data_IF_435617994081
#
_entry.id   IF_435617994081
#
_cell.length_a   1.000
_cell.length_b   1.000
_cell.length_c   1.000
_cell.angle_alpha   90.00
_cell.angle_beta   90.00
_cell.angle_gamma   90.00
#
_symmetry.space_group_name_H-M   'P 1'
#
loop_
_entity.id
_entity.type
_entity.pdbx_description
1 polymer ?
#
# COMPACT_ATOMS: atom_id res chain seq x y z
N UNK A 1 7.35 5.99 45.68
CA UNK A 1 7.70 7.07 44.12
C UNK A 1 6.91 8.12 43.70
N UNK A 2 7.45 8.96 42.89
CA UNK A 2 6.16 9.82 42.71
C UNK A 2 5.05 9.28 41.71
N UNK A 3 3.94 10.16 41.79
CA UNK A 3 2.86 9.83 41.25
C UNK A 3 3.36 10.15 39.35
N UNK A 4 3.28 9.17 38.74
CA UNK A 4 3.62 9.08 37.55
C UNK A 4 2.60 8.56 36.40
N UNK A 5 1.77 8.96 35.96
CA UNK A 5 0.73 8.12 34.72
C UNK A 5 1.46 8.36 33.11
N UNK A 6 0.85 7.17 32.88
CA UNK A 6 1.52 7.19 31.11
C UNK A 6 -0.21 6.81 30.81
N UNK A 7 -0.56 7.92 30.20
CA UNK A 7 -1.86 7.67 29.64
C UNK A 7 -2.27 6.47 29.05
N UNK A 8 -3.44 6.34 28.94
CA UNK A 8 -3.58 4.75 28.57
C UNK A 8 -3.72 4.88 26.98
N UNK A 9 -3.03 3.82 26.83
CA UNK A 9 -2.77 3.31 25.42
C UNK A 9 -0.96 4.06 25.27
N UNK A 10 -0.64 4.81 25.66
CA UNK A 10 1.58 5.40 25.35
C UNK A 10 2.48 4.39 26.04
N UNK A 11 1.81 2.92 26.54
CA UNK A 11 2.80 2.17 26.29
C UNK A 11 2.45 1.16 25.34
N UNK A 12 2.92 1.13 24.56
CA UNK A 12 3.13 -0.15 23.37
C UNK A 12 4.13 -0.81 23.54
N UNK A 13 4.31 -1.79 24.63
CA UNK A 13 5.21 -3.26 24.97
C UNK A 13 4.47 -4.04 24.89
N UNK A 14 5.34 -5.31 24.59
CA UNK A 14 4.95 -6.83 24.91
C UNK A 14 4.76 -7.63 23.81
N UNK A 15 3.75 -8.81 23.35
CA UNK A 15 3.83 -9.54 22.01
C UNK A 15 2.80 -8.89 21.44
N UNK A 16 3.20 -9.36 20.02
CA UNK A 16 2.16 -8.98 19.06
C UNK A 16 1.88 -10.20 18.83
N UNK A 17 0.94 -10.09 17.81
CA UNK A 17 0.20 -11.17 17.29
C UNK A 17 0.88 -10.93 15.59
N UNK A 18 1.55 -11.70 14.88
CA UNK A 18 1.83 -11.82 13.71
C UNK A 18 1.82 -13.33 12.92
N UNK A 19 0.33 -12.60 12.44
CA UNK A 19 -0.42 -13.85 11.57
C UNK A 19 -0.01 -13.23 10.17
N UNK A 20 0.50 -14.43 9.12
CA UNK A 20 0.72 -13.97 7.90
C UNK A 20 -0.58 -13.91 6.96
N UNK A 21 -1.40 -15.41 7.68
CA UNK A 21 -2.74 -15.69 7.43
C UNK A 21 -4.26 -15.78 8.32
N UNK A 22 -5.44 -16.20 7.45
CA UNK A 22 -6.48 -16.08 8.54
C UNK A 22 -6.46 -17.13 9.38
N UNK A 23 -7.19 -17.43 10.59
CA UNK A 23 -7.68 -18.55 10.76
C UNK A 23 -7.95 -19.91 10.00
N UNK A 24 -7.42 -21.16 9.88
CA UNK A 24 -7.89 -22.17 9.01
C UNK A 24 -6.97 -22.13 7.91
N UNK A 25 -6.15 -21.36 7.50
CA UNK A 25 -5.40 -21.02 6.33
C UNK A 25 -4.67 -22.23 6.02
N UNK A 26 -4.56 -23.19 5.39
CA UNK A 26 -3.61 -24.30 4.70
C UNK A 26 -2.83 -23.38 3.76
N UNK A 27 -1.16 -23.95 4.54
CA UNK A 27 -0.11 -23.97 4.12
C UNK A 27 0.14 -25.04 3.12
N UNK A 28 0.45 -24.90 2.32
CA UNK A 28 1.17 -25.96 0.80
C UNK A 28 2.57 -24.90 0.68
N UNK A 29 3.35 -26.18 -0.22
CA UNK A 29 4.35 -26.06 -0.53
C UNK A 29 4.32 -25.20 -1.85
N UNK A 30 5.44 -24.47 -1.82
CA UNK A 30 5.31 -23.65 -3.24
C UNK A 30 6.16 -24.62 -4.30
N UNK A 31 5.29 -25.07 -5.96
CA UNK A 31 6.31 -25.92 -6.30
C UNK A 31 7.06 -25.76 -7.65
N UNK A 32 6.37 -24.13 -8.25
CA UNK A 32 6.61 -23.50 -9.20
C UNK A 32 7.97 -22.47 -8.66
N UNK A 33 7.94 -21.89 -7.72
CA UNK A 33 8.48 -20.58 -7.54
C UNK A 33 9.23 -21.15 -6.23
N UNK A 34 10.33 -20.49 -5.61
CA UNK A 34 10.74 -20.37 -4.48
C UNK A 34 10.55 -18.80 -4.15
N UNK A 35 9.98 -19.17 -2.91
CA UNK A 35 9.77 -17.54 -2.19
C UNK A 35 10.68 -17.49 -0.31
N UNK A 36 10.75 -16.78 -0.73
CA UNK A 36 12.07 -16.08 0.29
C UNK A 36 11.71 -15.40 1.28
N UNK A 37 11.01 -15.62 2.66
CA UNK A 37 10.43 -14.18 3.47
C UNK A 37 11.56 -13.22 3.70
N UNK A 38 10.99 -11.90 3.62
CA UNK A 38 11.85 -10.59 4.02
C UNK A 38 11.69 -10.37 5.74
N UNK A 39 10.70 -10.92 6.51
CA UNK A 39 9.99 -10.84 7.56
C UNK A 39 9.31 -11.73 7.77
N UNK A 40 8.31 -11.21 9.05
CA UNK A 40 7.75 -12.85 9.84
C UNK A 40 6.57 -12.79 9.29
N UNK A 41 5.70 -11.56 8.33
CA UNK A 41 4.07 -11.30 8.54
C UNK A 41 4.19 -10.72 7.10
N UNK A 42 5.22 -10.35 6.55
CA UNK A 42 5.31 -9.53 5.15
C UNK A 42 6.49 -9.16 4.28
N UNK A 43 6.25 -9.47 3.17
CA UNK A 43 7.17 -9.02 1.86
C UNK A 43 7.86 -10.82 2.00
N UNK A 44 7.84 -10.69 0.73
CA UNK A 44 9.14 -11.84 -0.01
C UNK A 44 9.62 -11.73 -0.90
N UNK A 45 10.55 -12.12 -1.57
CA UNK A 45 11.42 -12.09 -2.47
C UNK A 45 11.25 -13.47 -3.49
N UNK A 46 10.83 -13.18 -4.59
CA UNK A 46 9.74 -14.35 -5.62
C UNK A 46 11.09 -15.09 -6.64
N UNK A 47 11.78 -16.09 -6.33
CA UNK A 47 12.62 -16.78 -7.24
C UNK A 47 12.22 -18.03 -8.63
N UNK A 48 12.87 -18.15 -9.66
CA UNK A 48 12.23 -19.20 -10.56
C UNK A 48 11.01 -18.77 -11.37
N UNK A 49 10.30 -17.34 -11.22
CA UNK A 49 9.33 -16.68 -11.84
C UNK A 49 9.91 -16.09 -13.16
N UNK A 50 9.81 -16.29 -14.54
CA UNK A 50 9.98 -15.77 -15.37
C UNK A 50 8.88 -15.18 -15.38
N UNK A 51 9.03 -13.53 -15.43
CA UNK A 51 8.30 -12.52 -15.80
C UNK A 51 8.00 -11.91 -17.36
N UNK A 52 8.73 -12.21 -17.99
CA UNK A 52 8.98 -11.90 -19.63
C UNK A 52 8.46 -12.40 -20.48
N UNK A 53 7.55 -13.37 -20.01
CA UNK A 53 6.75 -14.24 -20.97
C UNK A 53 5.19 -14.33 -20.01
N UNK A 54 3.98 -14.73 -21.03
CA UNK A 54 2.40 -14.78 -20.15
C UNK A 54 3.10 -16.29 -19.32
N UNK A 55 2.20 -15.78 -17.98
CA UNK A 55 2.34 -17.06 -16.69
C UNK A 55 0.99 -17.81 -17.24
N UNK A 56 1.35 -19.05 -16.92
CA UNK A 56 0.73 -20.36 -16.94
C UNK A 56 -0.48 -19.93 -15.45
N UNK A 57 -1.93 -20.84 -15.60
CA UNK A 57 -2.81 -20.85 -15.03
C UNK A 57 -1.96 -21.44 -13.54
N UNK A 58 -1.43 -22.28 -13.40
CA UNK A 58 -0.75 -23.17 -12.24
C UNK A 58 0.37 -21.37 -11.66
N UNK A 59 1.25 -21.09 -12.41
CA UNK A 59 2.41 -20.07 -12.26
C UNK A 59 1.75 -18.80 -11.60
N UNK A 60 0.56 -18.35 -12.12
CA UNK A 60 -0.32 -17.41 -12.23
C UNK A 60 -1.22 -17.44 -10.28
N UNK A 61 -1.42 -18.93 -10.15
CA UNK A 61 -2.29 -19.35 -9.11
C UNK A 61 -1.22 -19.26 -7.92
N UNK A 62 -0.26 -19.74 -7.85
CA UNK A 62 0.73 -20.22 -7.21
C UNK A 62 1.48 -18.35 -6.54
N UNK A 63 1.84 -17.75 -7.87
CA UNK A 63 2.14 -15.86 -7.04
C UNK A 63 0.69 -15.58 -6.53
N UNK A 64 0.14 -15.52 -6.96
CA UNK A 64 -1.44 -15.27 -6.17
C UNK A 64 -1.67 -15.48 -4.63
N UNK A 65 -1.31 -16.76 -4.61
CA UNK A 65 -1.52 -17.39 -3.18
C UNK A 65 -0.12 -16.98 -2.52
N UNK A 66 1.18 -16.63 -3.02
CA UNK A 66 2.55 -16.02 -2.53
C UNK A 66 1.85 -14.34 -2.29
N UNK A 67 1.54 -13.62 -3.04
CA UNK A 67 0.70 -11.65 -2.57
C UNK A 67 -0.15 -12.17 -1.71
N UNK A 68 -1.28 -13.23 -1.42
CA UNK A 68 -1.91 -12.84 -0.52
C UNK A 68 -1.47 -13.34 0.98
N UNK A 69 -0.50 -14.19 1.06
CA UNK A 69 0.50 -14.85 2.05
C UNK A 69 1.33 -13.62 2.69
N UNK A 70 1.69 -12.83 1.55
CA UNK A 70 2.97 -12.21 2.04
C UNK A 70 2.58 -10.55 1.75
N UNK A 71 1.70 -10.01 1.11
CA UNK A 71 0.99 -9.10 0.78
C UNK A 71 1.90 -8.16 -0.06
N UNK A 72 2.98 -8.09 -0.39
CA UNK A 72 4.15 -7.66 -1.15
C UNK A 72 5.17 -8.84 -1.37
N UNK A 73 5.17 -8.72 -3.22
CA UNK A 73 6.23 -9.80 -3.10
C UNK A 73 7.31 -8.80 -4.12
N UNK A 74 8.17 -9.60 -4.08
CA UNK A 74 9.61 -8.83 -5.11
C UNK A 74 9.91 -9.62 -6.14
N UNK A 75 9.97 -9.18 -7.30
CA UNK A 75 11.33 -9.78 -8.36
C UNK A 75 12.31 -9.13 -8.24
N UNK A 76 13.80 -9.58 -8.34
CA UNK A 76 15.22 -8.81 -8.72
C UNK A 76 15.32 -9.02 -10.06
N UNK A 77 15.84 -7.82 -10.70
CA UNK A 77 16.27 -7.47 -11.70
C UNK A 77 15.47 -8.44 -12.94
N UNK A 78 14.12 -7.77 -12.92
CA UNK A 78 12.92 -8.31 -13.95
C UNK A 78 13.46 -7.77 -15.46
N UNK A 79 13.49 -6.46 -15.21
CA UNK A 79 13.89 -5.32 -16.01
C UNK A 79 12.65 -5.56 -17.60
N UNK A 80 11.31 -5.49 -16.98
CA UNK A 80 10.52 -5.39 -17.98
C UNK A 80 10.10 -4.44 -18.83
N UNK A 81 9.85 -4.43 -19.59
CA UNK A 81 9.11 -3.30 -21.04
C UNK A 81 8.11 -3.62 -20.34
N UNK A 82 7.77 -1.62 -20.59
CA UNK A 82 6.36 -1.56 -19.75
C UNK A 82 5.15 -2.16 -19.71
N UNK A 83 5.49 -2.82 -21.39
CA UNK A 83 3.68 -3.60 -22.10
C UNK A 83 3.81 -4.75 -21.25
N UNK A 84 5.06 -5.30 -21.01
CA UNK A 84 5.44 -6.42 -20.47
C UNK A 84 5.18 -6.51 -19.16
N UNK A 85 5.31 -5.43 -18.33
CA UNK A 85 4.76 -5.00 -17.20
C UNK A 85 3.00 -5.15 -17.32
N UNK A 86 2.92 -4.09 -17.97
CA UNK A 86 1.01 -4.06 -18.27
C UNK A 86 0.44 -5.62 -18.44
N UNK A 87 0.86 -6.20 -19.13
CA UNK A 87 1.12 -7.60 -19.73
C UNK A 87 0.84 -8.52 -18.55
N UNK A 88 1.71 -8.77 -17.58
CA UNK A 88 1.92 -9.30 -16.13
C UNK A 88 0.97 -8.58 -15.01
N UNK A 89 0.64 -7.48 -15.01
CA UNK A 89 -0.43 -7.01 -14.11
C UNK A 89 -1.84 -7.74 -14.57
N UNK A 90 -1.97 -7.97 -15.65
CA UNK A 90 -3.31 -7.90 -16.64
C UNK A 90 -3.84 -9.96 -16.13
N UNK A 91 -2.49 -10.01 -15.51
CA UNK A 91 -3.22 -11.42 -15.20
C UNK A 91 -4.02 -11.23 -13.62
N UNK A 92 -4.36 -10.19 -13.24
CA UNK A 92 -5.35 -10.13 -12.20
C UNK A 92 -6.45 -9.24 -12.42
N UNK A 93 -6.56 -8.74 -13.69
CA UNK A 93 -7.38 -8.06 -14.02
C UNK A 93 -7.24 -6.82 -14.88
N UNK A 94 -8.64 -5.58 -14.63
CA UNK A 94 -8.34 -4.50 -15.36
C UNK A 94 -7.08 -3.54 -15.02
N UNK A 95 -6.82 -3.06 -16.00
CA UNK A 95 -5.62 -1.71 -15.78
C UNK A 95 -6.24 -0.38 -15.19
N UNK A 96 -5.91 0.06 -14.26
CA UNK A 96 -6.39 1.30 -13.83
C UNK A 96 -5.45 2.67 -14.96
N UNK A 97 -6.58 3.64 -14.90
CA UNK A 97 -5.78 4.85 -15.36
C UNK A 97 -6.03 5.94 -14.24
N UNK A 98 -4.99 6.72 -14.21
CA UNK A 98 -5.02 7.89 -12.90
C UNK A 98 -4.83 9.29 -13.74
N UNK A 99 -6.01 10.58 -14.05
CA UNK A 99 -5.57 11.67 -14.48
C UNK A 99 -4.96 12.26 -13.72
N UNK A 100 -4.90 11.86 -12.03
CA UNK A 100 -3.78 12.50 -11.28
C UNK A 100 -2.59 12.65 -10.91
N UNK A 101 -1.88 11.67 -12.09
CA UNK A 101 -0.44 11.19 -11.44
C UNK A 101 0.21 10.97 -12.87
N UNK A 102 1.51 11.18 -13.44
CA UNK A 102 1.94 11.90 -14.79
C UNK A 102 1.64 10.41 -15.61
N UNK A 103 1.84 10.06 -16.93
CA UNK A 103 1.50 9.18 -17.55
C UNK A 103 2.83 8.69 -18.13
N UNK A 104 3.15 7.77 -18.51
CA UNK A 104 4.29 6.87 -19.21
C UNK A 104 4.65 6.58 -20.23
N UNK A 105 4.63 5.46 -20.75
CA UNK A 105 4.17 5.27 -22.50
C UNK A 105 3.12 5.29 -23.14
N UNK A 106 1.80 4.79 -21.61
CA UNK A 106 0.72 4.81 -21.97
C UNK A 106 -0.11 5.24 -20.86
N UNK A 107 -1.34 5.83 -21.37
CA UNK A 107 -2.36 5.75 -20.25
C UNK A 107 -2.42 4.77 -18.97
N UNK A 108 -2.06 3.57 -19.19
CA UNK A 108 -2.16 2.62 -17.92
C UNK A 108 -1.18 2.60 -17.23
N UNK A 109 0.29 3.12 -17.86
CA UNK A 109 1.61 3.34 -16.90
C UNK A 109 1.94 4.67 -16.48
N UNK A 110 2.22 4.81 -15.08
CA UNK A 110 2.19 5.99 -14.51
C UNK A 110 3.76 5.90 -14.14
N UNK A 111 4.56 7.12 -14.20
CA UNK A 111 5.59 7.41 -14.41
C UNK A 111 6.24 8.28 -13.44
N UNK A 112 6.90 7.82 -12.47
CA UNK A 112 7.70 8.53 -11.40
C UNK A 112 8.88 9.00 -11.48
N UNK A 113 9.22 10.11 -12.03
CA UNK A 113 10.35 10.73 -12.04
C UNK A 113 10.75 11.94 -11.51
N UNK A 114 11.81 11.22 -10.52
CA UNK A 114 12.26 12.89 -9.76
C UNK A 114 13.99 12.59 -9.81
N UNK A 115 13.76 14.21 -10.77
CA UNK A 115 15.04 14.90 -11.41
C UNK A 115 16.19 15.03 -10.16
N UNK A 116 17.39 15.10 -10.12
CA UNK A 116 18.48 14.98 -9.74
C UNK A 116 18.54 16.49 -8.54
N UNK A 117 18.18 17.36 -9.66
CA UNK A 117 18.02 18.98 -9.72
C UNK A 117 16.96 19.11 -8.58
N UNK A 118 16.03 18.55 -8.59
CA UNK A 118 15.02 18.46 -7.81
C UNK A 118 14.72 18.79 -6.13
N UNK A 119 16.50 18.26 -5.96
CA UNK A 119 16.72 18.21 -4.22
C UNK A 119 16.50 19.25 -4.10
N UNK A 120 15.10 19.36 -3.03
CA UNK A 120 14.39 20.80 -2.23
C UNK A 120 13.65 21.25 -2.43
N UNK A 121 13.23 21.05 -3.56
CA UNK A 121 12.60 22.32 -4.49
C UNK A 121 11.11 21.36 -4.61
N UNK A 122 10.76 20.73 -4.84
CA UNK A 122 9.35 19.99 -5.29
C UNK A 122 8.95 19.18 -4.06
N UNK A 123 7.59 19.16 -3.67
CA UNK A 123 7.04 18.35 -2.63
C UNK A 123 6.96 16.95 -3.12
N UNK A 124 7.40 15.96 -2.21
CA UNK A 124 6.61 14.25 -2.56
C UNK A 124 5.34 13.94 -1.56
N UNK A 125 4.49 13.20 -2.87
CA UNK A 125 3.08 13.13 -2.16
C UNK A 125 3.09 11.54 -1.69
N UNK A 126 4.47 11.00 -2.29
CA UNK A 126 4.58 9.34 -1.57
C UNK A 126 5.56 8.82 -0.53
N UNK A 127 5.88 9.87 0.30
CA UNK A 127 6.73 9.72 1.26
C UNK A 127 5.35 10.42 2.99
N UNK A 128 3.87 9.60 2.63
CA UNK A 128 3.57 9.54 3.97
C UNK A 128 2.58 7.79 4.29
N UNK A 129 2.42 7.31 4.73
CA UNK A 129 1.94 6.02 4.77
C UNK A 129 0.02 6.28 4.08
N UNK A 130 0.66 5.72 2.94
CA UNK A 130 -1.00 5.26 2.16
C UNK A 130 -1.26 4.34 1.56
N UNK A 131 -2.55 3.92 1.69
CA UNK A 131 -2.92 3.05 0.35
C UNK A 131 -3.46 4.09 -0.92
N UNK A 132 -3.14 3.35 -1.87
CA UNK A 132 -3.51 4.24 -2.91
C UNK A 132 -4.72 4.20 -3.53
N UNK A 133 -5.14 5.70 -4.03
CA UNK A 133 -6.46 6.03 -4.27
C UNK A 133 -7.84 5.32 -3.78
N UNK A 134 -7.60 4.92 -2.40
CA UNK A 134 -8.98 4.80 -1.44
C UNK A 134 -9.84 5.78 -1.55
N UNK A 135 -9.96 7.36 -1.98
CA UNK A 135 -10.92 8.28 -2.66
C UNK A 135 -11.73 7.61 -3.68
N UNK A 136 -11.46 6.40 -4.41
CA UNK A 136 -12.22 5.75 -5.59
C UNK A 136 -13.13 4.87 -4.88
N UNK A 137 -13.99 4.52 -5.28
CA UNK A 137 -14.96 3.39 -4.69
C UNK A 137 -15.03 1.96 -4.97
N UNK A 138 -14.10 1.84 -5.96
CA UNK A 138 -13.39 0.68 -6.22
C UNK A 138 -11.79 0.83 -6.11
N UNK A 139 -10.93 1.20 -4.81
CA UNK A 139 -10.01 1.68 -5.15
C UNK A 139 -8.59 0.04 -5.56
N UNK A 140 -7.61 0.31 -6.18
CA UNK A 140 -7.14 -0.60 -6.76
C UNK A 140 -6.52 -2.02 -5.67
N UNK A 141 -7.09 -2.96 -6.69
CA UNK A 141 -6.25 -4.17 -6.06
C UNK A 141 -4.86 -4.32 -5.48
N UNK A 142 -4.02 -3.95 -6.24
CA UNK A 142 -2.87 -3.93 -6.25
C UNK A 142 -2.02 -3.19 -7.42
N UNK A 143 -0.77 -3.39 -7.23
CA UNK A 143 0.26 -2.42 -8.03
C UNK A 143 1.64 -3.21 -8.66
N UNK A 144 2.22 -2.95 -9.70
CA UNK A 144 3.19 -3.67 -10.01
C UNK A 144 4.08 -2.39 -10.36
N UNK A 145 5.11 -2.28 -9.29
CA UNK A 145 6.04 -0.92 -9.46
C UNK A 145 7.48 -1.62 -9.84
N UNK A 146 8.11 -0.79 -10.54
CA UNK A 146 9.17 -1.43 -11.25
C UNK A 146 10.00 0.23 -11.01
N UNK A 147 11.08 0.10 -11.07
CA UNK A 147 12.54 1.03 -11.05
C UNK A 147 13.18 0.58 -11.81
N UNK A 148 13.58 2.02 -12.64
CA UNK A 148 14.00 1.99 -14.06
C UNK A 148 15.57 2.60 -13.31
N UNK A 149 15.50 4.35 -12.68
CA UNK A 149 16.91 4.36 -12.36
C UNK A 149 17.06 4.54 -10.97
N UNK A 150 17.48 4.14 -10.05
CA UNK A 150 18.02 3.65 -8.84
C UNK A 150 18.98 4.67 -7.91
N UNK A 151 18.63 5.99 -6.92
CA UNK A 151 19.70 6.38 -6.94
C UNK A 151 20.94 5.27 -5.71
N UNK A 152 22.48 5.54 -6.47
CA UNK A 152 23.36 4.31 -5.12
C UNK A 152 22.67 4.06 -4.06
N UNK A 153 22.69 5.43 -3.39
CA UNK A 153 22.10 5.06 -1.79
C UNK A 153 20.68 5.82 -1.59
N UNK A 154 19.74 5.48 -0.62
CA UNK A 154 18.26 5.71 -0.52
C UNK A 154 17.35 5.00 -1.57
N UNK A 155 16.02 5.71 -1.35
CA UNK A 155 14.87 5.59 -2.32
C UNK A 155 14.16 4.58 -1.93
N UNK A 156 14.34 3.96 -1.15
CA UNK A 156 13.76 2.59 -0.59
C UNK A 156 12.34 2.52 -0.20
N UNK A 157 11.75 1.56 -0.42
CA UNK A 157 10.37 1.50 -0.19
C UNK A 157 9.75 0.78 0.84
N UNK A 158 8.58 1.16 1.79
CA UNK A 158 8.20 -0.01 2.68
C UNK A 158 6.64 0.05 2.52
N UNK A 159 6.89 -1.24 3.03
CA UNK A 159 5.00 -1.16 3.12
C UNK A 159 4.55 -2.45 5.19
N UNK A 160 3.43 -1.93 5.47
CA UNK A 160 3.34 -2.26 6.38
C UNK A 160 1.83 -3.26 6.30
N UNK A 161 1.82 -4.11 7.03
CA UNK A 161 0.43 -5.27 7.19
C UNK A 161 -0.82 -4.36 7.74
N UNK A 162 -1.91 -4.30 7.45
CA UNK A 162 -3.16 -3.61 8.29
C UNK A 162 -3.30 -4.63 8.55
N UNK A 163 -3.70 -5.74 8.58
CA UNK A 163 -4.24 -6.71 9.19
C UNK A 163 -3.54 -7.29 10.42
N UNK A 164 -2.59 -7.16 10.52
CA UNK A 164 -1.58 -7.08 11.86
C UNK A 164 -1.58 -5.91 12.63
N UNK A 165 -1.62 -5.24 12.07
CA UNK A 165 -2.22 -3.39 12.81
C UNK A 165 -3.28 -4.05 13.13
N UNK A 166 -4.62 -4.30 13.06
CA UNK A 166 -5.46 -4.31 13.47
C UNK A 166 -6.04 -5.25 14.74
N UNK A 167 -5.22 -6.57 14.24
CA UNK A 167 -4.86 -7.41 14.96
C UNK A 167 -4.33 -7.43 16.30
N UNK A 168 -3.44 -6.28 16.81
CA UNK A 168 -2.91 -5.51 18.01
C UNK A 168 -3.49 -4.72 18.46
N UNK A 169 -5.01 -4.01 17.82
CA UNK A 169 -5.35 -3.32 18.79
C UNK A 169 -6.22 -3.35 19.86
N UNK A 170 -5.90 -2.41 21.07
CA UNK A 170 -6.90 -2.93 21.92
C UNK A 170 -8.17 -3.56 21.68
N UNK A 171 -8.78 -4.51 22.67
CA UNK A 171 -10.53 -4.72 22.56
C UNK A 171 -11.21 -3.72 22.04
N UNK A 172 -11.16 -2.78 23.52
CA UNK A 172 -11.58 -1.25 23.65
C UNK A 172 -11.62 -0.50 22.05
N UNK A 173 -10.45 -0.51 21.63
CA UNK A 173 -9.99 0.40 20.11
C UNK A 173 -11.21 -0.65 18.79
N UNK A 174 -11.15 -1.53 18.81
CA UNK A 174 -11.98 -3.02 18.49
C UNK A 174 -13.02 -2.27 18.05
N UNK A 175 -13.78 -2.12 19.52
CA UNK A 175 -15.21 -1.93 19.42
C UNK A 175 -15.80 -0.97 18.83
N UNK A 176 -14.86 0.24 19.37
CA UNK A 176 -15.28 1.88 18.43
C UNK A 176 -15.01 1.87 16.97
N UNK A 177 -14.33 0.88 16.42
CA UNK A 177 -14.30 0.74 14.91
C UNK A 177 -15.17 -0.48 14.23
N UNK A 178 -15.94 -1.15 14.93
CA UNK A 178 -16.50 -2.22 14.27
C UNK A 178 -17.66 -1.58 14.00
N UNK A 179 -18.29 -1.78 12.31
CA UNK A 179 -18.97 -1.39 11.62
C UNK A 179 -18.72 0.31 11.33
N UNK A 180 -18.07 0.74 11.97
CA UNK A 180 -17.23 2.17 11.52
C UNK A 180 -17.35 2.38 10.42
N UNK A 181 -17.58 3.62 9.30
CA UNK A 181 -17.26 3.92 8.32
C UNK A 181 -16.27 5.46 8.51
N UNK A 182 -15.51 5.63 7.21
CA UNK A 182 -14.53 6.78 7.16
C UNK A 182 -15.01 7.23 5.68
N UNK A 183 -15.00 8.71 5.87
CA UNK A 183 -15.00 9.15 4.11
C UNK A 183 -13.35 9.45 3.81
N UNK A 184 -13.08 9.23 2.64
CA UNK A 184 -11.86 9.26 1.82
C UNK A 184 -12.31 10.26 0.67
N UNK A 185 -11.44 10.90 0.89
CA UNK A 185 -11.10 12.30 -0.38
C UNK A 185 -9.70 12.58 -0.72
N UNK A 186 -9.66 12.92 -2.46
CA UNK A 186 -8.24 13.42 -2.71
C UNK A 186 -7.88 14.50 -2.10
N UNK A 187 -8.54 15.22 -2.24
CA UNK A 187 -8.46 16.89 -2.37
C UNK A 187 -7.40 17.13 -0.58
N UNK A 188 -7.37 16.57 0.59
CA UNK A 188 -6.29 17.04 1.66
C UNK A 188 -5.22 16.39 1.10
N UNK A 189 -4.78 15.04 0.48
CA UNK A 189 -3.51 14.54 -0.14
C UNK A 189 -2.98 15.22 -1.66
N UNK A 190 -3.78 15.93 -2.22
CA UNK A 190 -3.38 16.15 -3.46
C UNK A 190 -3.22 18.20 -3.07
N UNK A 191 -3.84 18.61 -2.45
CA UNK A 191 -3.83 20.16 -2.59
C UNK A 191 -2.59 20.99 -2.18
N UNK A 192 -1.55 19.94 -2.04
CA UNK A 192 -0.10 20.64 -1.53
C UNK A 192 0.66 20.37 -2.67
N UNK A 193 0.32 19.87 -3.96
CA UNK A 193 1.04 19.29 -5.21
C UNK A 193 0.35 19.79 -6.69
N UNK A 194 -1.08 20.63 -6.49
CA UNK A 194 -2.01 20.64 -7.22
C UNK A 194 -2.77 22.03 -7.17
N UNK A 195 -3.00 22.63 -8.39
CA UNK A 195 -3.58 23.99 -8.02
C UNK A 195 -5.41 23.54 -7.43
N UNK A 196 -6.25 24.77 -6.82
CA UNK A 196 -7.45 24.29 -6.67
C UNK A 196 -8.30 24.19 -8.01
N UNK A 197 -7.55 24.77 -8.92
CA UNK A 197 -8.69 24.96 -10.16
C UNK A 197 -8.46 23.71 -10.50
N UNK A 198 -7.28 22.80 -10.85
CA UNK A 198 -7.14 21.21 -11.36
C UNK A 198 -7.82 20.35 -10.52
N UNK A 199 -7.89 20.51 -9.06
CA UNK A 199 -8.74 19.95 -8.06
C UNK A 199 -10.15 20.13 -8.19
N UNK A 200 -10.95 21.55 -8.63
CA UNK A 200 -11.88 21.50 -9.06
C UNK A 200 -13.16 20.98 -10.18
N UNK A 201 -11.78 20.84 -11.52
CA UNK A 201 -11.85 19.93 -12.27
C UNK A 201 -12.44 18.57 -11.84
N UNK A 202 -11.62 17.97 -11.37
CA UNK A 202 -11.89 16.12 -10.97
C UNK A 202 -12.82 15.97 -9.62
N UNK A 203 -13.34 17.18 -9.11
CA UNK A 203 -14.41 16.66 -7.71
C UNK A 203 -15.47 15.77 -8.50
N UNK A 204 -16.00 16.27 -9.32
CA UNK A 204 -17.05 15.47 -10.08
C UNK A 204 -17.00 14.07 -10.42
N UNK A 205 -15.64 13.93 -10.93
CA UNK A 205 -15.36 12.50 -11.59
C UNK A 205 -14.92 11.77 -10.04
N UNK A 206 -14.04 12.52 -9.13
CA UNK A 206 -13.80 11.89 -7.98
C UNK A 206 -14.63 12.39 -6.60
N UNK A 207 -15.60 12.31 -6.16
CA UNK A 207 -16.18 12.70 -4.84
C UNK A 207 -16.07 12.03 -3.89
N UNK A 208 -16.19 12.40 -2.76
CA UNK A 208 -15.68 11.71 -1.38
C UNK A 208 -16.44 10.57 -1.14
N UNK A 209 -15.80 9.51 -0.97
CA UNK A 209 -16.64 7.67 -0.79
C UNK A 209 -16.00 7.44 0.55
N UNK A 210 -17.75 7.15 0.93
CA UNK A 210 -17.16 6.15 2.61
C UNK A 210 -17.05 4.96 1.99
N UNK A 211 -15.68 4.20 2.65
CA UNK A 211 -15.21 3.00 3.33
C UNK A 211 -15.48 2.63 4.59
N UNK A 212 -15.57 1.50 4.63
CA UNK A 212 -15.39 0.53 6.18
C UNK A 212 -14.41 1.08 6.70
N UNK A 213 -13.83 1.66 8.23
CA UNK A 213 -12.38 1.57 8.94
C UNK A 213 -12.15 0.38 9.51
N UNK A 214 -12.70 -0.75 9.45
CA UNK A 214 -11.85 -2.23 9.23
C UNK A 214 -13.04 -3.13 7.76
N UNK A 215 -11.87 -2.96 6.93
CA UNK A 215 -11.91 -4.25 5.75
C UNK A 215 -12.00 -5.64 5.90
N UNK A 216 -12.64 -6.31 5.62
CA UNK A 216 -12.37 -7.62 5.23
C UNK A 216 -11.65 -8.04 3.55
N UNK A 217 -10.63 -8.77 3.43
CA UNK A 217 -10.00 -9.78 2.48
C UNK A 217 -11.01 -10.21 1.67
N UNK A 218 -11.32 -9.93 0.42
CA UNK A 218 -12.22 -10.90 -0.52
C UNK A 218 -11.66 -12.16 -0.05
N UNK A 219 -10.48 -12.30 -0.60
CA UNK A 219 -9.89 -13.59 -0.53
C UNK A 219 -9.26 -14.30 0.33
N UNK A 220 -9.48 -13.53 1.47
CA UNK A 220 -8.23 -13.78 2.66
C UNK A 220 -9.46 -14.19 4.36
N UNK A 221 -10.66 -12.95 3.92
CA UNK A 221 -11.40 -12.93 5.29
C UNK A 221 -10.29 -12.36 5.82
N UNK A 222 -9.62 -11.75 6.13
CA UNK A 222 -8.62 -11.70 7.25
C UNK A 222 -9.69 -9.65 7.75
N UNK A 223 -9.44 -9.25 8.40
CA UNK A 223 -10.22 -8.06 8.94
C UNK A 223 -9.08 -7.14 9.10
N UNK A 224 -8.87 -6.10 8.38
CA UNK A 224 -7.67 -4.65 8.45
C UNK A 224 -7.99 -3.48 8.74
N UNK A 225 -7.10 -2.88 9.17
CA UNK A 225 -7.21 -1.53 9.49
C UNK A 225 -7.53 -1.10 7.81
N UNK A 226 -8.03 -0.17 7.94
CA UNK A 226 -8.34 0.57 5.98
C UNK A 226 -8.72 2.10 6.28
N UNK A 227 -8.01 2.97 6.88
CA UNK A 227 -7.70 4.29 7.25
C UNK A 227 -6.19 4.63 6.86
N UNK A 228 -6.05 5.77 5.99
CA UNK A 228 -4.64 6.30 6.20
C UNK A 228 -4.70 8.19 5.85
N UNK A 229 -3.22 8.20 6.22
CA UNK A 229 -3.58 9.60 6.48
C UNK A 229 -3.40 10.93 4.87
N UNK A 230 -3.53 9.93 4.06
CA UNK A 230 -3.29 10.89 2.99
C UNK A 230 -4.77 11.19 2.49
N UNK A 231 -5.54 10.28 2.50
CA UNK A 231 -7.36 10.65 2.01
C UNK A 231 -8.34 10.24 2.86
N UNK A 232 -7.82 9.25 3.88
CA UNK A 232 -9.02 9.73 5.36
C UNK A 232 -9.43 10.86 5.72
N UNK A 233 -10.57 11.41 5.74
CA UNK A 233 -10.75 12.88 6.46
C UNK A 233 -11.41 12.89 7.90
N UNK A 234 -11.95 11.85 7.83
CA UNK A 234 -13.36 11.82 8.89
C UNK A 234 -13.88 10.46 9.19
N UNK A 235 -14.40 9.37 10.60
CA UNK A 235 -15.35 8.79 10.67
C UNK A 235 -16.72 9.10 10.71
N UNK A 236 -17.38 8.57 9.63
CA UNK A 236 -18.81 9.05 10.12
C UNK A 236 -19.80 8.94 10.84
N UNK A 237 -20.13 10.15 11.53
CA UNK A 237 -21.01 9.66 12.52
C UNK A 237 -20.56 10.12 14.03
N UNK A 238 -19.29 10.11 13.91
CA UNK A 238 -18.69 11.04 15.00
C UNK A 238 -18.36 12.01 15.44
N UNK A 239 -17.83 12.81 16.36
CA UNK A 239 -17.82 14.05 16.70
C UNK A 239 -16.53 14.25 16.04
N UNK A 240 -16.02 15.76 15.58
CA UNK A 240 -14.79 15.98 14.31
C UNK A 240 -13.94 15.52 15.96
N UNK A 241 -13.94 16.35 16.54
CA UNK A 241 -12.42 16.20 17.79
C UNK A 241 -12.08 14.75 18.03
N UNK A 242 -13.29 13.76 18.09
CA UNK A 242 -13.35 12.15 18.43
C UNK A 242 -12.49 11.63 17.28
N UNK A 243 -13.37 11.85 16.23
CA UNK A 243 -12.50 11.29 15.08
C UNK A 243 -11.26 11.49 14.62
N UNK A 244 -10.87 12.73 14.82
CA UNK A 244 -9.35 13.54 14.63
C UNK A 244 -8.55 12.46 15.65
N UNK A 245 -8.88 12.40 17.10
CA UNK A 245 -8.21 11.46 17.98
C UNK A 245 -8.01 10.05 17.76
N UNK A 246 -9.19 9.59 17.42
CA UNK A 246 -8.94 8.24 16.69
C UNK A 246 -8.28 7.96 15.79
N UNK A 247 -8.35 8.15 14.36
CA UNK A 247 -7.77 8.44 13.10
C UNK A 247 -6.10 8.26 13.40
N UNK A 248 -5.91 9.24 14.34
CA UNK A 248 -4.46 9.32 14.94
C UNK A 248 -4.19 8.19 15.50
N UNK A 249 -4.53 7.37 16.53
CA UNK A 249 -4.55 6.42 16.80
C UNK A 249 -4.46 5.18 15.62
N UNK A 250 -4.68 5.26 14.96
CA UNK A 250 -5.35 3.58 13.75
C UNK A 250 -4.09 4.21 12.69
N UNK A 251 -4.45 5.34 12.33
CA UNK A 251 -3.12 5.57 11.26
C UNK A 251 -1.99 5.30 11.37
N UNK A 252 -1.25 5.69 13.09
CA UNK A 252 -0.09 5.08 13.48
C UNK A 252 0.04 3.92 13.65
N UNK A 253 -0.89 2.87 13.29
CA UNK A 253 -0.36 1.44 13.47
C UNK A 253 0.83 0.87 12.16
N UNK A 254 0.36 1.46 11.02
CA UNK A 254 1.37 1.53 10.18
C UNK A 254 2.58 2.09 10.83
N UNK A 255 3.01 2.70 11.06
CA UNK A 255 4.61 2.84 12.21
C UNK A 255 5.10 2.15 12.69
N UNK A 256 4.08 0.85 12.84
CA UNK A 256 4.76 -0.36 14.22
C UNK A 256 5.88 -1.24 13.20
N UNK A 257 7.25 -1.33 13.76
CA UNK A 257 7.96 -2.05 12.96
C UNK A 257 8.15 -3.36 12.54
N UNK A 258 7.13 -4.15 13.48
CA UNK A 258 7.05 -5.50 13.31
C UNK A 258 5.93 -6.29 12.08
N UNK A 259 5.19 -4.90 11.54
CA UNK A 259 4.19 -4.61 10.66
C UNK A 259 4.92 -4.62 9.86
N UNK A 260 6.47 -4.30 9.45
CA UNK A 260 6.90 -3.67 8.37
C UNK A 260 7.61 -4.41 7.55
N UNK A 261 7.89 -4.29 6.03
CA UNK A 261 9.18 -4.49 5.41
C UNK A 261 9.52 -3.55 4.72
N UNK A 262 10.78 -3.29 4.54
CA UNK A 262 11.79 -2.49 4.04
C UNK A 262 12.38 -2.93 2.46
N UNK A 263 12.27 -2.40 1.85
CA UNK A 263 12.51 -3.09 0.10
C UNK A 263 13.48 -1.94 -0.39
N UNK A 264 14.60 -2.43 -0.46
CA UNK A 264 16.05 -1.97 -0.96
C UNK A 264 16.57 -2.30 -2.00
N UNK A 265 16.11 -1.64 -3.08
CA UNK A 265 15.70 -1.22 -4.63
C UNK A 265 17.18 -1.72 -5.51
N UNK A 266 16.87 -2.45 -6.64
CA UNK A 266 18.20 -2.48 -7.90
C UNK A 266 17.61 -1.89 -8.82
N UNK A 267 18.49 -1.69 -10.28
CA UNK A 267 17.72 -1.52 -11.27
C UNK A 267 16.99 -2.82 -12.13
N UNK A 268 15.56 -2.66 -12.44
CA UNK A 268 14.96 -3.76 -13.22
C UNK A 268 13.98 -4.28 -11.47
N UNK A 269 14.39 -4.22 -10.72
CA UNK A 269 13.57 -4.59 -9.56
C UNK A 269 12.01 -4.60 -9.61
N UNK A 270 11.33 -5.23 -9.42
CA UNK A 270 9.67 -5.41 -9.59
C UNK A 270 9.32 -5.80 -7.80
N UNK A 271 8.36 -4.63 -7.38
CA UNK A 271 7.30 -5.07 -6.45
C UNK A 271 5.72 -5.20 -6.95
N UNK A 272 5.34 -5.87 -6.62
CA UNK A 272 3.95 -6.35 -6.67
C UNK A 272 2.90 -6.51 -5.13
N UNK A 273 2.30 -5.61 -5.02
CA UNK A 273 1.40 -5.01 -3.89
C UNK A 273 0.25 -5.47 -4.19
N UNK A 274 -0.33 -6.24 -2.66
CA UNK A 274 -1.76 -6.39 -2.53
C UNK A 274 -2.05 -4.89 -1.88
N UNK A 275 -3.11 -4.00 -2.64
CA UNK A 275 -3.03 -2.56 -2.30
C UNK A 275 -4.47 -2.91 -1.09
N UNK A 276 -5.41 -3.83 -1.17
CA UNK A 276 -6.35 -4.14 -0.40
C UNK A 276 -5.96 -4.36 1.10
N UNK A 277 -4.71 -4.84 1.34
CA UNK A 277 -4.14 -5.19 2.20
C UNK A 277 -2.52 -4.74 3.57
N UNK A 278 -2.43 -3.69 2.45
CA UNK A 278 -1.18 -2.48 3.07
C UNK A 278 -1.10 -1.25 2.88
N UNK A 279 -0.66 -0.64 3.37
CA UNK A 279 -0.02 0.89 3.27
C UNK A 279 1.60 0.53 3.00
N UNK A 280 1.55 1.77 2.04
CA UNK A 280 3.47 1.96 2.06
C UNK A 280 4.12 3.51 1.66
N UNK A 281 5.12 3.50 1.89
CA UNK A 281 5.72 4.29 2.50
C UNK A 281 7.28 5.04 1.30
N UNK A 282 6.82 5.58 0.18
CA UNK A 282 8.25 5.73 -0.58
C UNK A 282 9.12 6.65 0.57
N UNK A 283 10.58 6.83 0.63
CA UNK A 283 11.51 7.08 1.54
C UNK A 283 12.14 7.86 0.62
N UNK A 284 12.26 9.76 1.16
CA UNK A 284 12.61 10.33 0.09
C UNK A 284 13.96 10.92 0.87
N UNK A 285 14.86 9.94 0.94
CA UNK A 285 16.65 9.85 1.25
C UNK A 285 17.41 10.07 0.36
N UNK A 286 16.92 10.65 -0.68
CA UNK A 286 18.62 9.71 -1.89
C UNK A 286 18.40 11.31 -2.54
N UNK A 287 18.35 12.71 -1.84
CA UNK A 287 18.80 14.06 -2.22
C UNK A 287 19.33 13.93 -3.28
N UNK A 288 19.98 14.89 -4.58
CA UNK A 288 20.63 14.85 -5.27
C UNK A 288 20.86 13.72 -6.61
N UNK A 289 19.89 12.63 -6.13
CA UNK A 289 19.74 11.40 -6.76
C UNK A 289 18.71 11.58 -8.48
N UNK A 290 18.79 10.88 -9.00
CA UNK A 290 17.48 10.92 -10.16
C UNK A 290 17.20 9.62 -9.72
N UNK A 291 15.86 9.36 -9.67
CA UNK A 291 14.94 8.18 -9.47
C UNK A 291 13.71 8.45 -9.92
N UNK A 292 13.46 6.88 -11.02
CA UNK A 292 12.71 6.79 -11.81
C UNK A 292 12.02 5.41 -11.74
N UNK A 293 10.63 5.40 -11.33
CA UNK A 293 9.33 4.30 -11.52
C UNK A 293 8.39 4.15 -12.13
N UNK A 294 8.10 2.87 -12.68
CA UNK A 294 7.02 2.79 -13.48
C UNK A 294 5.73 2.08 -13.00
N UNK A 295 4.46 2.59 -12.66
CA UNK A 295 3.80 1.85 -11.91
C UNK A 295 2.56 1.34 -12.61
N UNK A 296 2.20 0.07 -13.20
CA UNK A 296 0.73 -0.12 -13.18
C UNK A 296 -0.13 -0.59 -12.29
N UNK A 297 -1.62 -0.23 -12.01
CA UNK A 297 -2.23 -0.31 -11.35
C UNK A 297 -3.39 -1.11 -11.80
N UNK A 298 -3.92 -2.48 -10.47
CA UNK A 298 -4.94 -3.64 -11.11
C UNK A 298 -6.47 -2.63 -10.78
N UNK A 299 -7.70 -2.58 -11.15
CA UNK A 299 -8.80 -2.72 -10.86
C UNK A 299 -9.23 -3.07 -9.50
N UNK A 300 -9.88 -2.55 -9.02
CA UNK A 300 -10.26 -3.50 -7.31
C UNK A 300 -12.07 -3.35 -7.44
N UNK A 301 -12.30 -3.90 -6.30
CA UNK A 301 -13.08 -3.97 -5.77
C UNK A 301 -13.89 -2.90 -4.65
N UNK A 302 -15.54 -2.67 -4.42
CA UNK A 302 -15.62 -2.15 -3.52
C UNK A 302 -15.53 -2.79 -2.33
N UNK A 303 -14.19 -1.93 -1.35
CA UNK A 303 -14.47 -2.60 0.24
C UNK A 303 -16.12 -2.43 0.98
N UNK A 304 -15.61 -3.72 1.70
CA UNK A 304 -16.79 -4.49 2.82
C UNK A 304 -16.12 -4.63 4.21
#
# INVERSE_FOLDING_TARGET
>A
MRDARVPEGGLYEGVRTLRPYPEGWQERPYELIEVVPQTRVIGAEIRGADLTRPLSPALREELNRALLEWKVIFFRGADLAPEQQAAFARHWGELETNPLLARGSSDEIVRFEKAADSAGTRPTYENVWHTDVTFRERPAMGAVLQLREVPPIGGHTMWADMAAAYDNLSPRVKERIDGATAMHDFIPGFARFTSAERLAELQDEFPPVEHPVVRTHPETGRKMLFVNTSFTTHIVGMDRAESDRLLAELVRQAHVPEYQVRFAWQPGDIAFWDNRATQHYALFDYMGHRRVAERVAVVGDRPF
#
